data_IF_984005050589
#
_entry.id   IF_984005050589
#
_cell.length_a   1.000
_cell.length_b   1.000
_cell.length_c   1.000
_cell.angle_alpha   90.00
_cell.angle_beta   90.00
_cell.angle_gamma   90.00
#
_symmetry.space_group_name_H-M   'P 1'
#
loop_
_entity.id
_entity.type
_entity.pdbx_description
1 polymer ?
#
# COMPACT_ATOMS: atom_id res chain seq x y z
N UNK A 1 -47.52 -31.87 32.18
CA UNK A 1 -47.37 -31.78 31.05
C UNK A 1 -46.76 -30.36 30.74
N UNK A 2 -45.41 -29.86 30.88
CA UNK A 2 -45.22 -27.79 30.45
C UNK A 2 -44.54 -28.76 29.40
N UNK A 3 -44.63 -27.10 28.09
CA UNK A 3 -43.68 -27.48 27.29
C UNK A 3 -42.53 -26.44 27.29
N UNK A 4 -41.41 -26.95 27.05
CA UNK A 4 -40.01 -26.13 27.21
C UNK A 4 -39.94 -25.39 25.77
N UNK A 5 -39.65 -24.33 26.18
CA UNK A 5 -39.58 -23.04 25.36
C UNK A 5 -38.42 -23.61 24.31
N UNK A 6 -38.60 -22.35 22.56
CA UNK A 6 -37.14 -22.20 22.29
C UNK A 6 -36.86 -21.15 22.83
N UNK A 7 -35.26 -21.18 22.82
CA UNK A 7 -34.56 -19.93 23.17
C UNK A 7 -33.19 -20.67 23.37
N UNK A 8 -32.95 -21.78 22.21
CA UNK A 8 -31.73 -21.73 21.75
C UNK A 8 -31.24 -21.03 20.19
N UNK A 9 -31.27 -19.98 19.78
CA UNK A 9 -30.70 -19.26 18.85
C UNK A 9 -31.05 -18.12 18.75
N UNK A 10 -31.30 -17.29 20.03
CA UNK A 10 -30.65 -15.82 20.24
C UNK A 10 -29.27 -15.47 20.57
N UNK A 11 -28.69 -16.20 20.86
CA UNK A 11 -27.16 -15.86 21.47
C UNK A 11 -26.53 -16.01 20.25
N UNK A 12 -26.65 -16.23 19.23
CA UNK A 12 -25.74 -16.63 18.09
C UNK A 12 -25.95 -15.23 16.75
N UNK A 13 -27.12 -14.90 17.23
CA UNK A 13 -26.89 -13.51 16.58
C UNK A 13 -26.01 -12.64 17.14
N UNK A 14 -25.84 -12.69 18.04
CA UNK A 14 -24.88 -11.26 18.76
C UNK A 14 -23.21 -12.35 18.83
N UNK A 15 -23.05 -13.42 18.81
CA UNK A 15 -21.74 -14.20 18.48
C UNK A 15 -21.13 -13.48 17.06
N UNK A 16 -22.03 -12.86 16.58
CA UNK A 16 -21.09 -12.26 14.88
C UNK A 16 -21.72 -10.93 15.38
N UNK A 17 -22.07 -10.36 16.50
CA UNK A 17 -22.30 -8.29 16.11
C UNK A 17 -20.75 -8.64 15.69
N UNK A 18 -20.39 -8.34 14.91
CA UNK A 18 -18.39 -7.60 14.49
C UNK A 18 -19.20 -6.14 14.67
N UNK A 19 -18.91 -5.84 15.47
CA UNK A 19 -19.08 -4.18 16.10
C UNK A 19 -18.53 -3.44 14.21
N UNK A 20 -18.75 -2.81 14.13
CA UNK A 20 -18.64 -1.77 13.25
C UNK A 20 -17.09 -1.27 13.30
N UNK A 21 -15.92 -1.85 12.09
CA UNK A 21 -14.90 -1.52 12.84
C UNK A 21 -14.27 0.01 12.97
N UNK A 22 -13.91 0.26 13.97
CA UNK A 22 -12.99 1.86 13.83
C UNK A 22 -12.06 2.14 13.03
N UNK A 23 -11.72 2.65 12.08
CA UNK A 23 -10.53 2.95 11.52
C UNK A 23 -9.40 2.67 12.17
N UNK A 24 -8.29 2.32 11.57
CA UNK A 24 -6.87 1.80 12.67
C UNK A 24 -6.55 3.68 12.61
N UNK A 25 -5.81 4.01 13.75
CA UNK A 25 -5.12 5.06 14.06
C UNK A 25 -4.01 4.98 14.25
N UNK A 26 -3.26 5.39 13.67
CA UNK A 26 -1.23 5.11 13.92
C UNK A 26 -1.50 5.93 14.65
N UNK A 27 -0.12 6.15 15.76
CA UNK A 27 0.31 7.11 16.77
C UNK A 27 1.46 7.68 15.40
N UNK A 28 2.20 8.88 16.23
CA UNK A 28 3.07 9.39 15.00
C UNK A 28 4.61 8.29 14.65
N UNK A 29 4.65 7.63 15.76
CA UNK A 29 5.78 6.57 15.65
C UNK A 29 5.21 5.50 14.40
N UNK A 30 4.16 4.99 14.57
CA UNK A 30 3.63 4.09 13.84
C UNK A 30 3.46 4.79 12.17
N UNK A 31 2.78 5.80 12.11
CA UNK A 31 2.70 6.81 11.30
C UNK A 31 3.41 6.94 10.18
N UNK A 32 5.34 7.17 10.97
CA UNK A 32 6.18 7.50 10.04
C UNK A 32 7.07 6.41 9.58
N UNK A 33 6.48 4.88 9.87
CA UNK A 33 7.01 3.73 9.82
C UNK A 33 6.31 3.20 8.84
N UNK A 34 5.00 3.13 9.17
CA UNK A 34 4.33 3.21 7.61
C UNK A 34 3.91 3.35 6.34
N UNK A 35 4.54 5.20 6.72
CA UNK A 35 4.53 5.88 5.53
C UNK A 35 6.48 5.75 4.70
N UNK A 36 6.95 4.95 5.24
CA UNK A 36 8.19 4.26 4.97
C UNK A 36 8.25 3.70 4.12
N UNK A 37 6.93 2.34 5.08
CA UNK A 37 7.11 1.06 4.12
C UNK A 37 6.14 1.14 3.45
N UNK A 38 4.93 1.61 2.64
CA UNK A 38 4.62 1.86 1.82
C UNK A 38 5.02 3.05 0.65
N UNK A 39 5.61 4.01 0.41
CA UNK A 39 6.73 4.41 0.02
C UNK A 39 8.17 3.50 -0.76
N UNK A 40 8.57 2.40 -0.02
CA UNK A 40 9.45 1.31 -0.51
C UNK A 40 8.88 0.45 -1.19
N UNK A 41 7.83 0.08 -1.25
CA UNK A 41 6.56 -0.78 -1.80
C UNK A 41 6.55 0.09 -3.74
N UNK A 42 6.21 1.26 -3.25
CA UNK A 42 5.60 1.81 -4.50
C UNK A 42 7.27 2.30 -5.29
N UNK A 43 7.92 2.61 -4.45
CA UNK A 43 9.19 3.01 -5.28
C UNK A 43 10.13 1.57 -6.12
N UNK A 44 9.73 0.46 -5.98
CA UNK A 44 10.25 -0.75 -5.94
C UNK A 44 9.43 -1.42 -7.13
N UNK A 45 8.73 -0.69 -7.17
CA UNK A 45 7.29 -1.15 -8.15
C UNK A 45 6.74 -2.10 -7.86
N UNK A 46 6.26 -2.70 -6.33
CA UNK A 46 5.81 -3.88 -5.50
C UNK A 46 4.44 -3.51 -4.89
N UNK A 47 3.53 -2.60 -6.01
CA UNK A 47 1.82 -2.47 -5.49
C UNK A 47 1.47 -3.59 -5.62
N UNK A 48 1.60 -4.10 -6.57
CA UNK A 48 0.73 -5.04 -7.31
C UNK A 48 0.74 -6.18 -6.29
N UNK A 49 1.78 -6.97 -6.21
CA UNK A 49 2.10 -8.10 -5.17
C UNK A 49 1.76 -7.35 -3.63
N UNK A 50 2.16 -6.47 -3.26
CA UNK A 50 1.43 -6.31 -1.69
C UNK A 50 0.13 -5.63 -1.69
N UNK A 51 -1.16 -5.74 -2.51
CA UNK A 51 -2.14 -5.16 -2.41
C UNK A 51 -2.75 -6.95 -2.57
N UNK A 52 -1.89 -7.45 -3.64
CA UNK A 52 -2.66 -9.11 -3.13
C UNK A 52 -2.75 -9.85 -2.27
N UNK A 53 -1.62 -9.65 -1.55
CA UNK A 53 -1.27 -10.15 -0.02
C UNK A 53 -1.54 -8.96 1.16
N UNK A 54 -2.18 -8.13 0.99
CA UNK A 54 -2.83 -7.32 1.62
C UNK A 54 -4.48 -7.82 2.01
N UNK A 55 -4.79 -8.31 0.92
CA UNK A 55 -6.00 -9.07 0.39
C UNK A 55 -6.08 -10.35 0.77
N UNK A 56 -5.54 -11.04 0.80
CA UNK A 56 -4.84 -12.43 1.32
C UNK A 56 -4.98 -12.13 2.78
N UNK A 57 -4.67 -11.38 3.63
CA UNK A 57 -4.67 -10.83 4.82
C UNK A 57 -5.95 -10.96 5.64
N UNK A 58 -6.73 -10.17 4.75
CA UNK A 58 -7.93 -9.38 5.48
C UNK A 58 -9.09 -10.22 5.66
N UNK A 59 -9.15 -11.73 5.44
CA UNK A 59 -9.99 -13.26 6.07
C UNK A 59 -9.19 -13.34 7.50
N UNK A 60 -7.67 -12.90 7.43
CA UNK A 60 -6.98 -14.13 8.33
C UNK A 60 -6.48 -13.02 9.81
N UNK A 61 -7.35 -12.53 10.45
CA UNK A 61 -6.92 -11.51 11.63
C UNK A 61 -6.06 -12.21 12.54
N UNK A 62 -5.64 -13.95 12.29
CA UNK A 62 -4.64 -14.30 13.25
C UNK A 62 -3.86 -15.37 12.53
N UNK A 63 -3.35 -14.36 11.56
CA UNK A 63 -1.76 -14.67 10.97
C UNK A 63 -0.85 -13.86 10.64
N UNK A 64 -0.88 -13.05 12.00
CA UNK A 64 0.14 -11.64 12.29
C UNK A 64 1.66 -12.24 11.80
N UNK A 65 2.28 -13.25 12.39
CA UNK A 65 3.29 -13.59 12.14
C UNK A 65 4.31 -14.22 10.81
N UNK A 66 2.76 -14.87 9.91
CA UNK A 66 3.28 -14.87 8.63
C UNK A 66 3.31 -13.67 7.61
N UNK A 67 2.60 -12.74 8.04
CA UNK A 67 2.81 -11.33 7.12
C UNK A 67 4.27 -11.10 7.33
N UNK A 68 4.68 -11.05 9.03
CA UNK A 68 6.54 -10.89 9.05
C UNK A 68 7.09 -11.48 8.36
N UNK A 69 7.04 -12.76 7.94
CA UNK A 69 7.96 -13.32 6.93
C UNK A 69 7.62 -13.13 5.87
N UNK A 70 6.93 -12.36 4.97
CA UNK A 70 6.47 -11.85 3.78
C UNK A 70 7.39 -10.62 3.72
N UNK A 71 7.56 -9.84 4.82
CA UNK A 71 8.08 -8.53 4.88
C UNK A 71 9.16 -8.51 5.56
N UNK A 72 9.84 -9.55 6.15
CA UNK A 72 11.54 -9.67 5.46
C UNK A 72 12.23 -9.09 4.86
N UNK A 73 12.14 -8.91 3.72
CA UNK A 73 12.86 -8.29 2.78
C UNK A 73 12.94 -6.54 3.07
N UNK A 74 11.85 -6.32 3.53
CA UNK A 74 11.71 -4.49 4.35
C UNK A 74 11.97 -4.73 6.07
N UNK A 75 12.27 -5.58 6.64
CA UNK A 75 12.71 -5.40 8.27
C UNK A 75 14.12 -4.65 7.97
N UNK A 76 14.98 -4.70 6.86
CA UNK A 76 15.87 -3.45 7.47
C UNK A 76 15.54 -1.97 6.88
N UNK A 77 14.22 -2.08 5.78
CA UNK A 77 13.62 -0.81 6.15
C UNK A 77 12.81 0.07 7.24
N UNK A 78 12.73 -0.60 7.97
CA UNK A 78 12.42 -0.77 9.38
C UNK A 78 13.19 0.22 10.47
N UNK A 79 14.30 -0.60 10.28
CA UNK A 79 15.41 -0.21 9.99
C UNK A 79 15.96 -1.15 12.38
N UNK A 80 14.78 -0.69 13.13
CA UNK A 80 15.36 -1.64 14.32
C UNK A 80 14.51 -2.25 14.39
N UNK A 81 14.57 -2.89 15.69
CA UNK A 81 14.11 -3.58 16.55
C UNK A 81 12.69 -2.88 16.95
N UNK A 82 12.87 -1.59 17.26
CA UNK A 82 11.89 -1.03 18.21
C UNK A 82 11.00 -0.34 16.84
N UNK A 83 11.01 -0.47 15.77
CA UNK A 83 10.65 0.04 14.39
C UNK A 83 9.50 -0.90 14.07
N UNK A 84 10.21 -2.46 14.42
CA UNK A 84 9.47 -3.68 13.93
C UNK A 84 8.72 -4.11 14.76
N UNK A 85 8.66 -3.63 16.00
CA UNK A 85 6.94 -3.79 17.45
C UNK A 85 6.43 -2.69 16.91
N UNK A 86 6.45 -1.27 16.73
CA UNK A 86 5.82 -0.46 16.19
C UNK A 86 4.90 -0.55 15.24
N UNK A 87 5.46 -1.37 14.05
CA UNK A 87 4.57 -1.56 12.62
C UNK A 87 4.13 -2.92 12.95
N UNK A 88 4.59 -3.81 13.48
CA UNK A 88 3.68 -5.21 14.23
C UNK A 88 2.59 -4.99 14.96
N UNK A 89 2.55 -4.19 15.92
CA UNK A 89 1.54 -3.55 16.90
C UNK A 89 0.40 -2.56 15.94
N UNK A 90 0.84 -1.68 14.92
CA UNK A 90 -0.34 -1.30 13.97
C UNK A 90 -0.46 -2.44 13.28
N UNK A 91 0.09 -3.13 12.45
CA UNK A 91 -0.90 -4.35 11.82
C UNK A 91 -2.23 -5.13 13.01
N UNK A 92 -1.54 -5.28 13.98
CA UNK A 92 -2.71 -6.37 14.73
C UNK A 92 -3.97 -5.09 14.70
N UNK A 93 -4.22 -3.46 14.81
CA UNK A 93 -5.38 -2.49 14.84
C UNK A 93 -6.14 -3.12 13.48
N UNK A 94 -7.55 -3.55 14.18
CA UNK A 94 -8.42 -3.80 12.94
C UNK A 94 -8.28 -2.42 12.26
N UNK A 95 -8.49 -2.84 10.68
CA UNK A 95 -8.79 -1.57 9.74
C UNK A 95 -7.08 -1.11 9.14
N UNK A 96 -6.03 -1.66 10.12
CA UNK A 96 -4.74 -1.62 9.22
C UNK A 96 -3.97 -1.88 8.34
N UNK A 97 -5.16 -3.24 7.37
CA UNK A 97 -5.09 -3.58 6.07
C UNK A 97 -5.79 -2.52 5.01
N UNK A 98 -6.52 -2.04 5.31
CA UNK A 98 -7.04 -1.27 4.62
C UNK A 98 -6.27 0.75 4.74
N UNK A 99 -6.32 0.82 5.91
CA UNK A 99 -5.03 1.88 5.85
C UNK A 99 -3.78 1.93 5.00
N UNK A 100 -3.21 0.84 5.05
CA UNK A 100 -1.79 0.68 4.50
C UNK A 100 -2.36 0.29 2.63
N UNK A 101 -3.70 -0.54 2.22
CA UNK A 101 -3.92 -0.42 1.18
C UNK A 101 -4.29 0.82 0.66
N UNK A 102 -4.70 1.48 0.93
CA UNK A 102 -5.50 3.04 0.58
C UNK A 102 -4.15 3.58 0.50
N UNK A 103 -3.12 3.67 1.36
CA UNK A 103 -1.69 4.47 1.25
C UNK A 103 -0.90 4.45 0.26
N UNK A 104 -0.82 2.89 -0.08
CA UNK A 104 0.07 2.28 -1.52
C UNK A 104 -0.67 2.71 -2.34
N UNK A 105 -2.31 2.85 -2.39
CA UNK A 105 -2.77 2.80 -3.71
C UNK A 105 -2.82 4.86 -4.08
N UNK A 106 -2.86 5.40 -2.95
CA UNK A 106 -2.37 6.86 -3.34
C UNK A 106 -1.10 7.16 -3.87
N UNK A 107 0.06 6.70 -2.77
CA UNK A 107 1.64 6.65 -3.70
C UNK A 107 2.10 6.59 -4.84
N UNK A 108 1.37 5.62 -4.94
CA UNK A 108 1.35 4.88 -6.79
C UNK A 108 1.05 6.04 -7.96
N UNK A 109 -0.22 6.07 -7.90
CA UNK A 109 -1.35 7.37 -7.92
C UNK A 109 -0.31 8.42 -8.59
N UNK A 110 -0.02 9.30 -7.33
CA UNK A 110 1.41 10.35 -6.90
C UNK A 110 2.22 10.28 -8.22
N UNK A 111 2.94 8.65 -7.74
CA UNK A 111 4.57 8.40 -8.86
C UNK A 111 3.69 8.68 -10.08
N UNK A 112 2.66 7.76 -10.75
CA UNK A 112 2.16 7.69 -12.62
C UNK A 112 2.08 9.30 -12.94
N UNK A 113 1.65 10.12 -11.72
CA UNK A 113 1.29 11.82 -12.15
C UNK A 113 2.35 12.30 -12.49
N UNK A 114 3.44 11.69 -11.37
CA UNK A 114 4.59 12.63 -11.60
C UNK A 114 5.77 12.09 -12.69
N UNK A 115 5.26 10.94 -13.65
CA UNK A 115 6.00 10.09 -14.25
C UNK A 115 5.66 10.99 -15.65
N UNK A 116 4.10 10.76 -15.73
CA UNK A 116 3.76 11.70 -16.78
C UNK A 116 4.06 12.97 -16.86
N UNK A 117 4.04 13.80 -15.97
CA UNK A 117 4.62 15.19 -16.27
C UNK A 117 5.90 15.20 -16.71
N UNK A 118 6.72 14.50 -16.31
CA UNK A 118 8.29 14.12 -16.66
C UNK A 118 8.05 14.18 -18.03
N UNK A 119 7.56 12.97 -18.49
CA UNK A 119 7.22 12.90 -20.23
C UNK A 119 6.69 13.32 -20.61
N UNK A 120 5.89 14.14 -20.22
CA UNK A 120 5.96 15.46 -21.33
C UNK A 120 6.38 16.61 -21.22
N UNK A 121 6.99 16.83 -20.62
CA UNK A 121 8.22 18.00 -20.95
C UNK A 121 9.75 17.35 -21.62
N UNK A 122 9.64 16.49 -22.11
CA UNK A 122 10.92 15.95 -23.35
C UNK A 122 11.29 16.23 -24.38
N UNK A 123 12.27 16.55 -24.55
CA UNK A 123 13.05 17.98 -25.44
C UNK A 123 12.72 18.08 -26.89
N UNK A 124 12.31 19.55 -27.06
CA UNK A 124 12.13 20.26 -28.16
C UNK A 124 13.56 19.94 -28.79
N UNK A 125 13.66 19.08 -30.02
CA UNK A 125 15.22 19.00 -30.16
C UNK A 125 14.38 19.04 -31.84
N UNK A 126 15.39 20.37 -32.06
CA UNK A 126 15.63 20.82 -33.45
C UNK A 126 15.27 21.24 -34.95
N UNK A 127 14.52 22.26 -34.60
CA UNK A 127 13.91 23.34 -35.97
C UNK A 127 15.06 24.12 -36.45
N UNK A 128 16.34 24.31 -36.66
CA UNK A 128 17.06 24.76 -37.53
C UNK A 128 18.71 24.31 -37.65
N UNK A 129 18.48 23.41 -38.56
CA UNK A 129 19.64 23.41 -39.58
C UNK A 129 18.86 22.28 -40.82
N UNK A 130 18.78 22.86 -41.92
CA UNK A 130 18.53 22.24 -43.04
C UNK A 130 18.24 23.54 -44.57
N UNK A 131 19.18 24.09 -45.04
CA UNK A 131 18.97 25.06 -45.75
C UNK A 131 20.08 25.96 -46.01
N UNK A 132 21.46 25.53 -46.30
CA UNK A 132 22.69 26.30 -47.03
C UNK A 132 23.13 25.26 -48.13
N UNK A 133 22.79 24.70 -49.01
CA UNK A 133 24.22 24.03 -49.58
C UNK A 133 23.58 23.88 -51.09
N UNK A 134 23.90 25.24 -51.91
CA UNK A 134 23.71 25.31 -53.15
C UNK A 134 25.11 25.33 -54.08
N UNK A 135 24.97 25.26 -55.10
CA UNK A 135 26.09 23.62 -55.68
C UNK A 135 27.42 24.46 -56.58
N UNK A 136 28.27 23.91 -56.38
CA UNK A 136 29.44 24.06 -57.16
C UNK A 136 29.10 24.22 -58.64
N UNK A 137 29.32 25.49 -59.35
CA UNK A 137 29.70 25.30 -61.09
C UNK A 137 30.86 26.10 -61.03
N UNK A 138 31.87 25.14 -61.86
CA UNK A 138 33.22 25.83 -62.84
C UNK A 138 32.70 26.38 -63.69
N UNK A 139 34.08 27.16 -63.61
CA UNK A 139 34.68 27.81 -64.93
C UNK A 139 35.41 29.22 -64.53
#
# INVERSE_FOLDING_TARGET
MHPVGRHRLAWLKHAFAVDPPGPAEPDEAQARIVERVCREIVRRGLTTPAMMALEMGRPLNHLSAQVLTFFQPFVAIVGDATALEQFTGFLEQRGSIDYISARIAALDDENSMSGERRGAKGPRKRAARSGAGGPRDKE
#
